data_IF_371886022175
#
_entry.id   IF_371886022175
#
_cell.length_a   1.000
_cell.length_b   1.000
_cell.length_c   1.000
_cell.angle_alpha   90.00
_cell.angle_beta   90.00
_cell.angle_gamma   90.00
#
_symmetry.space_group_name_H-M   'P 1'
#
loop_
_entity.id
_entity.type
_entity.pdbx_description
1 polymer ?
#
# COMPACT_ATOMS: atom_id res chain seq x y z
N UNK A 1 0.04 -35.50 -4.43
CA UNK A 1 0.06 -34.83 -5.80
C UNK A 1 0.08 -35.76 -6.66
N UNK A 2 -0.26 -36.50 -7.44
CA UNK A 2 0.14 -37.24 -8.78
C UNK A 2 0.64 -36.28 -9.85
N UNK A 3 1.52 -36.48 -10.32
CA UNK A 3 2.50 -35.86 -11.28
C UNK A 3 3.74 -36.12 -10.81
N UNK A 4 4.75 -35.89 -9.78
CA UNK A 4 5.72 -35.38 -9.34
C UNK A 4 7.12 -35.52 -10.12
N UNK A 5 7.05 -34.57 -10.53
CA UNK A 5 8.24 -33.86 -11.45
C UNK A 5 9.40 -33.34 -10.47
N UNK A 6 10.64 -33.81 -10.35
CA UNK A 6 11.83 -33.13 -9.43
C UNK A 6 11.77 -31.74 -9.85
N UNK A 7 11.43 -30.95 -8.82
CA UNK A 7 11.80 -29.20 -9.13
C UNK A 7 12.72 -29.21 -8.20
N UNK A 8 13.55 -28.33 -8.86
CA UNK A 8 14.90 -27.69 -8.13
C UNK A 8 14.67 -26.43 -7.86
N UNK A 9 14.36 -26.42 -6.25
CA UNK A 9 14.24 -24.90 -5.69
C UNK A 9 15.34 -24.95 -4.88
N UNK A 10 15.78 -23.26 -5.26
CA UNK A 10 16.92 -22.61 -4.96
C UNK A 10 16.71 -21.53 -3.50
N UNK A 11 17.15 -22.35 -2.40
CA UNK A 11 17.27 -21.18 -1.50
C UNK A 11 18.06 -20.53 -1.06
N UNK A 12 17.55 -18.97 -0.56
CA UNK A 12 19.03 -18.17 0.23
C UNK A 12 18.56 -18.10 1.45
N UNK A 13 19.85 -18.53 2.29
CA UNK A 13 19.91 -18.13 3.82
C UNK A 13 20.49 -17.30 3.79
N UNK A 14 19.80 -16.51 4.75
CA UNK A 14 20.02 -15.31 5.60
C UNK A 14 20.74 -15.67 7.21
N UNK A 15 21.74 -15.07 7.64
CA UNK A 15 21.61 -14.88 8.69
C UNK A 15 22.52 -13.66 9.52
N UNK A 16 22.61 -13.41 11.19
CA UNK A 16 23.53 -12.76 11.69
C UNK A 16 22.76 -10.95 11.32
N UNK A 17 21.64 -10.51 10.33
CA UNK A 17 20.82 -9.27 10.55
C UNK A 17 20.18 -9.50 11.88
N UNK A 18 20.36 -9.08 12.83
CA UNK A 18 19.42 -9.13 14.28
C UNK A 18 18.44 -7.18 14.11
N UNK A 19 18.68 -6.80 13.37
CA UNK A 19 18.46 -5.50 12.88
C UNK A 19 17.15 -5.50 11.64
N UNK A 20 16.98 -6.35 10.87
CA UNK A 20 15.86 -6.85 10.18
C UNK A 20 14.85 -6.99 10.64
N UNK A 21 13.82 -6.40 10.74
CA UNK A 21 11.90 -6.35 11.26
C UNK A 21 12.00 -5.28 12.08
N UNK A 22 13.04 -5.06 12.65
CA UNK A 22 12.99 -4.17 13.95
C UNK A 22 12.99 -2.60 13.33
N UNK A 23 11.69 -2.35 13.35
CA UNK A 23 10.81 -0.91 13.66
C UNK A 23 11.80 0.02 14.33
N UNK A 24 11.74 1.61 13.92
CA UNK A 24 11.77 2.53 15.42
C UNK A 24 11.32 3.44 14.64
N UNK A 25 9.92 3.64 15.02
CA UNK A 25 8.96 4.39 14.74
C UNK A 25 9.28 5.47 15.68
N UNK A 26 8.70 7.00 15.68
CA UNK A 26 8.72 7.87 16.21
C UNK A 26 7.37 8.74 16.32
N UNK A 27 6.47 9.01 16.85
CA UNK A 27 5.46 10.50 16.39
C UNK A 27 6.08 11.68 17.12
N UNK A 28 6.11 12.32 15.84
CA UNK A 28 6.09 14.07 15.61
C UNK A 28 4.99 14.73 16.12
N UNK A 29 4.40 14.01 16.49
CA UNK A 29 3.07 15.28 17.00
C UNK A 29 2.35 15.86 16.47
N UNK A 30 2.90 15.93 14.97
CA UNK A 30 2.43 16.69 14.37
C UNK A 30 1.13 15.83 12.82
N UNK A 31 0.65 14.92 13.74
CA UNK A 31 0.15 13.26 12.46
C UNK A 31 0.94 12.94 11.56
N UNK A 32 2.56 12.42 11.86
CA UNK A 32 2.94 12.30 10.72
C UNK A 32 4.27 11.39 12.08
N UNK A 33 4.84 10.26 11.55
CA UNK A 33 5.69 9.33 12.06
C UNK A 33 6.69 8.80 11.32
N UNK A 34 8.23 9.39 12.13
CA UNK A 34 9.28 9.22 11.26
C UNK A 34 9.27 7.60 11.43
N UNK A 35 9.49 6.68 10.18
CA UNK A 35 10.44 5.51 10.87
C UNK A 35 12.00 5.54 10.33
N UNK A 36 12.77 5.45 11.87
CA UNK A 36 14.08 6.03 11.36
C UNK A 36 15.00 4.93 10.88
N UNK A 37 14.44 3.39 11.05
CA UNK A 37 14.92 2.03 10.60
C UNK A 37 15.17 2.12 9.13
N UNK A 38 14.26 2.72 8.24
CA UNK A 38 14.05 2.75 6.96
C UNK A 38 14.61 4.19 6.15
N UNK A 39 14.47 5.14 7.16
CA UNK A 39 14.74 6.67 6.47
C UNK A 39 12.97 6.88 5.76
N UNK A 40 11.92 6.58 6.24
CA UNK A 40 10.39 7.15 5.98
C UNK A 40 9.93 7.62 6.32
N UNK A 41 9.00 7.96 5.97
CA UNK A 41 8.62 8.97 7.41
C UNK A 41 6.45 8.79 6.65
N UNK A 42 5.75 8.55 7.53
CA UNK A 42 4.61 7.76 7.26
C UNK A 42 3.26 8.88 7.66
N UNK A 43 2.37 8.82 7.78
CA UNK A 43 1.13 9.52 8.04
C UNK A 43 0.36 8.91 8.99
N UNK A 44 0.36 9.52 10.03
CA UNK A 44 -0.11 8.77 11.25
C UNK A 44 -1.94 7.90 11.40
N UNK A 45 -2.95 8.43 10.71
CA UNK A 45 -4.14 8.05 10.40
C UNK A 45 -3.56 7.23 8.87
N UNK A 46 -5.03 6.91 8.64
CA UNK A 46 -5.06 6.08 7.08
C UNK A 46 -6.06 7.12 6.43
N UNK A 47 -6.28 6.89 5.34
CA UNK A 47 -7.44 7.33 4.17
C UNK A 47 -8.84 7.85 4.98
N UNK A 48 -8.67 6.45 5.73
CA UNK A 48 -10.65 7.07 6.81
C UNK A 48 -11.81 5.85 6.34
N UNK A 49 -11.34 5.92 4.51
CA UNK A 49 -12.00 5.52 3.93
C UNK A 49 -11.75 4.13 2.43
N UNK A 50 -12.07 3.58 2.21
CA UNK A 50 -11.51 2.41 1.17
C UNK A 50 -11.33 3.30 -0.27
N UNK A 51 -11.02 3.22 -1.22
CA UNK A 51 -11.34 3.42 -2.39
C UNK A 51 -10.72 2.50 -3.59
N UNK A 52 -10.77 2.41 -4.85
CA UNK A 52 -9.76 1.75 -5.72
C UNK A 52 -8.34 1.89 -6.33
N UNK A 53 -7.79 1.96 -6.62
CA UNK A 53 -6.63 2.01 -6.99
C UNK A 53 -6.36 3.17 -7.69
N UNK A 54 -6.98 3.50 -8.75
CA UNK A 54 -7.03 5.24 -9.29
C UNK A 54 -6.78 6.27 -8.36
N UNK A 55 -8.46 5.91 -7.74
CA UNK A 55 -8.72 7.17 -6.61
C UNK A 55 -7.52 7.19 -5.62
N UNK A 56 -6.79 6.13 -4.97
CA UNK A 56 -6.15 6.04 -4.19
C UNK A 56 -4.55 7.54 -4.76
N UNK A 57 -4.42 6.61 -6.13
CA UNK A 57 -3.50 7.65 -6.64
C UNK A 57 -3.74 9.14 -6.82
N UNK A 58 -5.15 9.12 -7.53
CA UNK A 58 -5.72 10.45 -6.90
C UNK A 58 -5.87 11.27 -6.03
N UNK A 59 -6.08 10.77 -4.86
CA UNK A 59 -5.90 11.29 -3.69
C UNK A 59 -5.30 11.63 -2.72
N UNK A 60 -3.67 10.90 -3.64
CA UNK A 60 -2.27 11.18 -3.26
C UNK A 60 -2.20 12.52 -3.68
N UNK A 61 -2.58 12.54 -4.73
CA UNK A 61 -2.22 14.07 -5.61
C UNK A 61 -2.79 15.59 -5.00
N UNK A 62 -4.24 14.77 -4.41
CA UNK A 62 -5.04 15.77 -3.96
C UNK A 62 -4.38 16.25 -2.44
N UNK A 63 -3.90 15.75 -2.22
CA UNK A 63 -3.28 15.52 -0.32
C UNK A 63 -2.16 16.46 -0.74
N UNK A 64 -1.19 16.32 -1.49
CA UNK A 64 0.19 16.84 -2.10
C UNK A 64 -0.09 18.48 -2.55
N UNK A 65 -1.42 19.04 -3.37
CA UNK A 65 -2.15 20.35 -3.65
C UNK A 65 -2.55 20.72 -2.47
N UNK A 66 -2.73 19.92 -1.43
CA UNK A 66 -3.18 20.78 0.00
C UNK A 66 -1.84 20.80 1.25
N UNK A 67 -1.06 20.16 0.71
CA UNK A 67 0.40 20.71 1.75
C UNK A 67 0.06 19.83 2.93
N UNK A 68 -0.66 18.67 2.48
CA UNK A 68 -1.26 17.47 4.18
C UNK A 68 0.44 17.38 4.91
N UNK A 69 -0.37 17.67 6.37
CA UNK A 69 0.49 17.65 6.87
C UNK A 69 1.88 18.43 6.88
N UNK A 70 1.99 19.53 6.28
CA UNK A 70 2.84 20.48 5.60
C UNK A 70 3.85 19.64 4.52
N UNK A 71 3.48 18.80 4.41
CA UNK A 71 3.95 18.23 3.05
C UNK A 71 3.63 18.30 1.74
N UNK A 72 4.22 18.32 0.44
CA UNK A 72 3.73 17.93 -1.04
C UNK A 72 4.28 16.82 -1.66
N UNK A 73 5.23 15.95 -0.98
CA UNK A 73 5.31 14.91 -1.69
C UNK A 73 5.42 13.77 -1.20
N UNK A 74 3.88 13.24 -0.70
CA UNK A 74 3.67 11.83 -0.12
C UNK A 74 3.60 11.11 -1.32
N UNK A 75 3.61 9.98 -1.34
CA UNK A 75 3.51 8.85 -2.44
C UNK A 75 2.40 7.56 -1.99
N UNK A 76 1.92 6.53 -2.41
CA UNK A 76 1.24 5.29 -1.97
C UNK A 76 2.56 4.47 -1.83
N UNK A 77 2.78 3.96 -0.67
CA UNK A 77 4.40 2.94 -0.48
C UNK A 77 3.82 1.93 -1.35
N UNK A 78 5.33 1.51 -1.57
CA UNK A 78 5.50 0.18 -2.76
C UNK A 78 5.18 -0.98 -1.24
N UNK A 79 5.26 -2.25 -1.95
CA UNK A 79 4.46 -3.03 -1.32
C UNK A 79 5.46 -3.64 0.11
N UNK A 80 6.89 -3.39 -0.30
CA UNK A 80 7.77 -3.69 0.67
C UNK A 80 7.95 -2.46 1.59
N UNK A 81 7.98 -1.65 1.22
CA UNK A 81 7.40 -0.34 2.50
C UNK A 81 6.13 -0.68 3.62
N UNK A 82 4.86 -1.21 2.91
CA UNK A 82 3.53 -1.46 3.40
C UNK A 82 4.37 -3.18 4.45
N UNK A 83 5.05 -3.71 3.83
CA UNK A 83 5.62 -4.88 4.45
C UNK A 83 6.39 -4.09 5.99
N UNK A 84 7.06 -3.23 5.66
CA UNK A 84 7.79 -3.37 6.83
C UNK A 84 7.62 -2.60 8.04
N UNK A 85 6.16 -2.22 7.71
CA UNK A 85 5.33 -1.52 9.29
C UNK A 85 4.15 -2.58 9.63
N UNK A 86 4.34 -4.24 9.06
CA UNK A 86 3.80 -4.98 9.61
C UNK A 86 4.31 -5.72 11.02
N UNK A 87 3.24 -5.71 12.19
CA UNK A 87 3.85 -6.18 13.16
C UNK A 87 3.27 -7.49 13.35
N UNK A 88 4.09 -8.75 13.28
CA UNK A 88 3.67 -10.05 13.20
C UNK A 88 3.20 -10.83 14.39
N UNK A 89 3.85 -10.02 15.72
CA UNK A 89 3.06 -10.27 17.26
C UNK A 89 2.26 -9.81 17.44
N UNK A 90 1.19 -9.14 16.37
CA UNK A 90 0.01 -8.59 16.75
C UNK A 90 -1.10 -9.33 15.43
N UNK A 91 -2.34 -9.42 15.90
CA UNK A 91 -3.68 -9.65 15.00
C UNK A 91 -4.71 -9.65 15.70
N UNK A 92 -6.15 -9.60 14.82
CA UNK A 92 -6.88 -9.48 15.53
C UNK A 92 -7.41 -10.97 16.52
N UNK A 93 -6.77 -12.22 15.68
CA UNK A 93 -7.35 -13.55 16.51
C UNK A 93 -6.47 -13.79 17.95
N UNK A 94 -5.12 -12.83 17.68
CA UNK A 94 -3.98 -12.78 19.23
C UNK A 94 -4.08 -11.67 20.05
N UNK A 95 -4.61 -10.52 19.83
CA UNK A 95 -4.06 -9.45 19.85
C UNK A 95 -5.17 -8.61 19.94
N UNK A 96 -6.01 -8.89 19.67
CA UNK A 96 -7.64 -8.05 19.32
C UNK A 96 -6.94 -6.36 18.63
N UNK A 97 -6.71 -6.46 17.87
CA UNK A 97 -5.91 -5.30 17.02
C UNK A 97 -5.00 -5.47 15.62
N UNK A 98 -5.15 -4.77 14.84
CA UNK A 98 -4.27 -4.85 13.69
C UNK A 98 -2.81 -4.90 13.84
N UNK A 99 -2.34 -5.77 12.60
CA UNK A 99 -0.89 -5.88 12.54
C UNK A 99 0.09 -5.28 12.39
N UNK A 100 -0.07 -4.30 13.09
CA UNK A 100 0.76 -3.07 12.93
C UNK A 100 0.96 -2.54 14.38
N UNK A 101 2.34 -2.01 14.49
CA UNK A 101 2.30 -0.73 15.61
C UNK A 101 1.73 0.21 16.20
N UNK A 102 1.07 0.32 17.33
CA UNK A 102 -0.18 1.09 17.82
C UNK A 102 0.01 2.68 17.41
N UNK A 103 1.34 3.23 17.28
CA UNK A 103 1.62 4.40 16.91
C UNK A 103 0.87 5.01 16.13
N UNK A 104 0.43 3.97 14.75
CA UNK A 104 -0.19 4.17 14.15
C UNK A 104 -2.29 3.95 14.40
N UNK A 105 -3.04 5.04 13.84
CA UNK A 105 -4.41 5.52 14.08
C UNK A 105 -4.60 4.20 12.63
N UNK A 106 -5.40 2.95 12.90
CA UNK A 106 -6.12 2.31 11.74
C UNK A 106 -7.45 2.16 11.87
N UNK A 107 -7.91 2.97 10.98
CA UNK A 107 -9.92 2.31 10.92
C UNK A 107 -10.08 1.30 11.37
N UNK A 108 -11.19 0.81 11.81
CA UNK A 108 -11.78 -0.45 12.04
C UNK A 108 -12.61 -0.02 11.21
N UNK A 109 -12.97 -1.29 10.42
CA UNK A 109 -14.28 -1.93 9.38
C UNK A 109 -15.33 -1.83 10.23
N UNK A 110 -16.59 -1.36 9.43
CA UNK A 110 -17.56 -2.03 10.16
C UNK A 110 -18.37 -2.87 9.67
N UNK A 111 -19.01 -3.44 10.13
CA UNK A 111 -20.15 -4.87 9.39
C UNK A 111 -21.26 -3.86 8.43
N UNK A 112 -21.18 -2.75 8.32
CA UNK A 112 -21.89 -1.75 7.34
C UNK A 112 -20.98 -1.95 6.15
N UNK A 113 -19.42 -2.18 6.14
CA UNK A 113 -18.41 -2.17 5.08
C UNK A 113 -18.80 -3.03 4.27
N UNK A 114 -18.54 -4.14 5.43
CA UNK A 114 -18.32 -5.67 4.93
C UNK A 114 -19.24 -6.48 5.64
N UNK A 115 -20.24 -7.83 5.21
CA UNK A 115 -20.83 -8.51 5.72
C UNK A 115 -20.68 -9.42 7.23
N UNK A 116 -19.46 -9.26 7.27
CA UNK A 116 -18.79 -9.65 8.16
C UNK A 116 -18.38 -9.30 9.47
N UNK A 117 -18.16 -9.54 10.34
CA UNK A 117 -17.98 -8.88 12.41
C UNK A 117 -16.83 -9.34 13.03
N UNK A 118 -16.49 -8.10 13.84
CA UNK A 118 -15.51 -8.21 14.50
C UNK A 118 -14.00 -8.00 13.75
N UNK A 119 -13.35 -6.91 14.17
CA UNK A 119 -12.10 -6.76 14.09
C UNK A 119 -10.82 -6.97 12.56
N UNK A 120 -12.04 -6.41 11.52
CA UNK A 120 -11.44 -6.06 10.20
C UNK A 120 -11.06 -4.65 10.39
N UNK A 121 -9.38 -5.19 10.21
CA UNK A 121 -8.47 -3.79 10.10
C UNK A 121 -8.59 -3.79 8.77
N UNK A 122 -8.41 -2.45 8.07
CA UNK A 122 -7.76 -1.96 6.54
C UNK A 122 -7.32 -2.53 5.87
N UNK A 123 -7.10 -3.56 4.69
CA UNK A 123 -6.35 -3.34 3.59
C UNK A 123 -5.89 -2.10 2.63
N UNK A 124 -4.67 -1.91 2.54
CA UNK A 124 -3.81 -0.90 2.25
C UNK A 124 -2.84 -1.17 1.15
N UNK A 125 -3.75 -0.01 0.05
CA UNK A 125 -2.91 -0.31 -1.09
C UNK A 125 -1.38 -0.22 -1.53
N UNK A 126 -0.51 -0.98 -2.04
CA UNK A 126 0.41 -0.24 -2.47
C UNK A 126 0.52 -0.10 -4.64
N UNK A 127 1.64 0.80 -4.22
CA UNK A 127 1.82 1.33 -5.75
C UNK A 127 2.47 0.05 -6.76
N UNK A 128 2.50 -1.15 -6.16
CA UNK A 128 3.23 -2.42 -6.88
C UNK A 128 2.18 -2.98 -7.36
N UNK A 129 2.22 -3.03 -8.84
CA UNK A 129 1.17 -3.50 -9.92
C UNK A 129 1.61 -5.19 -9.70
N UNK A 130 0.63 -6.19 -9.53
CA UNK A 130 0.83 -7.12 -9.52
C UNK A 130 0.25 -7.67 -11.24
N UNK A 131 2.11 -8.33 -11.87
CA UNK A 131 1.57 -8.19 -12.92
C UNK A 131 1.37 -10.14 -13.47
N UNK A 132 0.80 -10.26 -13.89
CA UNK A 132 0.08 -11.73 -14.41
C UNK A 132 -0.26 -12.24 -15.59
N UNK A 133 0.77 -12.78 -16.79
CA UNK A 133 0.16 -13.50 -17.69
C UNK A 133 0.15 -12.41 -18.56
N UNK A 134 -0.93 -11.21 -18.87
CA UNK A 134 -1.36 -10.47 -20.29
C UNK A 134 -1.55 -8.82 -20.04
N UNK A 135 -1.06 -8.70 -18.33
CA UNK A 135 -1.96 -7.04 -18.02
C UNK A 135 -0.84 -7.21 -16.49
N UNK A 136 -1.24 -5.72 -15.70
CA UNK A 136 -0.92 -4.85 -14.62
C UNK A 136 -2.31 -4.48 -14.18
N UNK A 137 -3.21 -5.27 -14.47
CA UNK A 137 -4.73 -4.81 -14.11
C UNK A 137 -4.95 -5.02 -12.55
N UNK A 138 -4.16 -5.85 -11.83
CA UNK A 138 -4.02 -6.15 -10.14
C UNK A 138 -3.44 -5.09 -9.55
N UNK A 139 -3.22 -4.97 -8.63
CA UNK A 139 -2.03 -4.23 -7.57
C UNK A 139 -2.01 -4.67 -6.14
N UNK A 140 -1.17 -4.52 -5.50
CA UNK A 140 -1.05 -5.68 -4.67
C UNK A 140 -1.20 -5.12 -3.17
N UNK A 141 -1.62 -5.45 -2.44
CA UNK A 141 -1.97 -4.48 -0.91
C UNK A 141 -1.49 -5.53 0.38
N UNK A 142 -1.38 -5.13 1.48
CA UNK A 142 -0.84 -5.85 2.70
C UNK A 142 -2.54 -6.09 3.77
N UNK A 143 -2.89 -6.67 3.99
CA UNK A 143 -4.28 -6.73 5.29
C UNK A 143 -3.69 -7.08 6.47
N UNK A 144 -3.55 -5.90 7.00
CA UNK A 144 -3.59 -6.02 8.47
C UNK A 144 -4.62 -6.23 9.58
N UNK A 145 -5.56 -6.79 8.82
CA UNK A 145 -7.08 -7.67 9.84
C UNK A 145 -6.69 -8.81 9.04
N UNK A 146 -8.00 -9.63 9.14
CA UNK A 146 -8.01 -11.15 8.75
C UNK A 146 -8.06 -10.97 7.34
N UNK A 147 -7.58 -11.87 6.35
CA UNK A 147 -7.89 -12.13 5.20
C UNK A 147 -8.58 -13.90 4.91
N UNK A 148 -10.42 -13.12 4.97
CA UNK A 148 -11.25 -14.04 4.95
C UNK A 148 -10.98 -14.60 3.21
N UNK A 149 -11.73 -15.81 2.69
CA UNK A 149 -11.86 -16.45 2.28
C UNK A 149 -12.92 -17.60 2.18
N UNK A 150 -13.35 -17.92 1.18
CA UNK A 150 -14.57 -19.01 1.14
C UNK A 150 -14.11 -20.11 0.12
N UNK A 151 -13.69 -21.03 1.73
CA UNK A 151 -12.70 -22.29 1.56
C UNK A 151 -13.83 -22.98 1.28
N UNK A 152 -13.55 -24.06 -0.07
CA UNK A 152 -14.57 -25.16 -0.36
C UNK A 152 -13.75 -26.85 0.09
N UNK A 153 -14.52 -27.46 0.95
CA UNK A 153 -14.19 -28.78 2.14
C UNK A 153 -14.96 -29.42 1.57
N UNK A 154 -14.91 -30.27 -0.10
CA UNK A 154 -15.27 -30.85 -1.00
C UNK A 154 -17.31 -30.58 -0.87
N UNK A 155 -17.28 -29.88 -1.33
CA UNK A 155 -18.85 -28.99 -1.30
C UNK A 155 -19.63 -28.13 -0.51
N UNK A 156 -18.99 -28.33 0.84
CA UNK A 156 -19.32 -27.29 1.96
C UNK A 156 -18.74 -26.08 2.09
N UNK A 157 -19.31 -24.92 1.65
CA UNK A 157 -18.06 -23.26 1.64
C UNK A 157 -18.01 -22.96 2.90
N UNK A 158 -16.81 -22.67 3.59
CA UNK A 158 -16.61 -21.77 4.65
C UNK A 158 -16.05 -20.70 4.93
N UNK A 159 -17.04 -19.77 5.12
CA UNK A 159 -15.73 -18.20 5.44
C UNK A 159 -15.09 -18.35 6.47
N UNK A 160 -13.57 -18.25 6.22
CA UNK A 160 -12.86 -18.04 7.59
C UNK A 160 -11.77 -17.07 7.25
N UNK A 161 -10.59 -17.12 8.08
CA UNK A 161 -9.59 -16.06 7.56
C UNK A 161 -8.38 -17.36 7.23
N UNK A 162 -8.24 -16.91 5.96
CA UNK A 162 -7.20 -18.26 5.05
C UNK A 162 -5.91 -17.67 4.95
N UNK A 163 -5.39 -16.50 5.45
CA UNK A 163 -4.50 -15.90 4.88
C UNK A 163 -3.64 -15.36 6.43
N UNK A 164 -4.00 -14.85 7.23
CA UNK A 164 -4.04 -14.07 8.13
C UNK A 164 -3.31 -12.75 7.86
N UNK A 165 -3.86 -12.16 9.11
CA UNK A 165 -3.09 -10.74 9.06
C UNK A 165 -1.63 -10.17 8.89
N UNK A 166 -1.23 -9.22 8.45
CA UNK A 166 0.22 -9.15 7.32
C UNK A 166 0.09 -9.63 6.13
N UNK A 167 -0.13 -10.68 6.13
CA UNK A 167 -0.97 -11.25 4.94
C UNK A 167 -0.93 -9.96 2.99
N UNK A 168 0.04 -10.16 2.15
CA UNK A 168 0.42 -9.22 1.16
C UNK A 168 -0.62 -10.59 0.18
N UNK A 169 -1.57 -9.82 -0.52
CA UNK A 169 -2.42 -9.87 -1.71
C UNK A 169 -2.66 -9.20 -2.72
N UNK A 170 -3.23 -9.62 -3.69
CA UNK A 170 -3.64 -8.20 -5.08
C UNK A 170 -4.94 -8.85 -5.21
N UNK A 171 -5.56 -7.47 -5.82
CA UNK A 171 -7.16 -7.42 -6.12
C UNK A 171 -6.84 -6.30 -7.58
N UNK A 172 -7.99 -6.70 -8.18
CA UNK A 172 -8.25 -5.63 -10.00
C UNK A 172 -7.81 -4.55 -9.06
N UNK A 173 -7.61 -3.28 -9.66
CA UNK A 173 -7.33 -2.05 -9.56
C UNK A 173 -8.96 -1.44 -9.74
N UNK A 174 -9.59 -1.96 -10.32
CA UNK A 174 -11.07 -1.14 -10.49
C UNK A 174 -12.03 -2.37 -10.89
N UNK A 175 -13.20 -1.85 -10.76
CA UNK A 175 -14.65 -2.88 -10.92
C UNK A 175 -15.59 -2.53 -10.05
N UNK A 176 -16.63 -3.61 -9.71
CA UNK A 176 -17.43 -3.60 -8.22
C UNK A 176 -16.98 -5.00 -7.52
N UNK A 177 -16.41 -4.73 -6.67
CA UNK A 177 -16.53 -6.01 -5.69
C UNK A 177 -17.65 -6.93 -4.93
N UNK A 178 -18.82 -6.46 -5.60
CA UNK A 178 -20.20 -7.11 -5.27
C UNK A 178 -20.76 -8.08 -6.72
N UNK A 179 -20.08 -7.69 -7.12
CA UNK A 179 -20.40 -8.63 -8.70
C UNK A 179 -20.50 -9.57 -8.53
N UNK A 180 -21.71 -10.33 -9.02
CA UNK A 180 -21.81 -11.77 -9.19
C UNK A 180 -20.69 -13.51 -9.13
N UNK A 181 -19.79 -12.02 -10.28
CA UNK A 181 -18.52 -13.18 -10.59
C UNK A 181 -17.64 -13.26 -9.12
N UNK A 182 -17.85 -12.65 -8.10
CA UNK A 182 -16.97 -12.83 -6.82
C UNK A 182 -17.78 -13.32 -5.88
N UNK A 183 -19.08 -13.89 -6.18
CA UNK A 183 -19.88 -14.44 -5.00
C UNK A 183 -19.07 -15.37 -4.28
N UNK A 184 -18.05 -16.30 -4.50
CA UNK A 184 -17.66 -17.19 -3.71
C UNK A 184 -16.07 -16.83 -4.03
N UNK A 185 -15.58 -15.35 -3.89
CA UNK A 185 -13.98 -14.94 -3.95
C UNK A 185 -13.44 -15.76 -5.16
N UNK A 186 -12.20 -15.94 -5.33
CA UNK A 186 -11.13 -15.77 -6.59
C UNK A 186 -10.12 -16.95 -5.80
N UNK A 187 -9.78 -17.76 -6.96
CA UNK A 187 -8.77 -18.75 -6.75
C UNK A 187 -8.96 -20.18 -5.87
N UNK A 188 -8.19 -21.37 -5.34
CA UNK A 188 -8.51 -22.24 -4.85
C UNK A 188 -8.97 -22.03 -3.49
N UNK A 189 -8.97 -21.13 -2.94
CA UNK A 189 -9.13 -20.47 -1.46
C UNK A 189 -10.60 -19.26 -1.31
N UNK A 190 -10.63 -19.07 -2.51
CA UNK A 190 -12.36 -18.28 -2.35
C UNK A 190 -11.67 -17.21 -1.50
N UNK A 191 -10.60 -16.28 -2.53
CA UNK A 191 -9.75 -15.31 -1.70
C UNK A 191 -11.04 -14.02 -2.07
N UNK A 192 -11.63 -13.42 -1.04
CA UNK A 192 -12.58 -12.29 -0.81
C UNK A 192 -11.71 -11.02 -1.71
N UNK A 193 -12.38 -10.50 -3.06
CA UNK A 193 -11.78 -9.28 -3.80
C UNK A 193 -12.38 -8.07 -2.84
N UNK A 194 -11.13 -7.45 -3.10
CA UNK A 194 -11.16 -6.08 -2.30
C UNK A 194 -10.38 -4.93 -3.06
N UNK A 195 -11.35 -4.17 -3.74
CA UNK A 195 -10.91 -3.34 -4.42
C UNK A 195 -11.22 -1.73 -4.20
N UNK A 196 -12.27 -1.41 -2.95
CA UNK A 196 -11.96 -0.66 -2.19
C UNK A 196 -11.09 -0.85 -0.98
N UNK A 197 -9.32 -0.35 -0.90
CA UNK A 197 -8.27 -0.70 0.13
C UNK A 197 -8.37 0.64 0.87
N UNK A 198 -7.76 0.57 1.85
CA UNK A 198 -7.21 1.80 2.29
C UNK A 198 -5.85 2.65 1.94
N UNK A 199 -5.50 3.74 2.09
CA UNK A 199 -4.23 4.53 1.73
C UNK A 199 -3.83 4.99 3.17
N UNK A 200 -2.74 4.40 3.26
CA UNK A 200 -1.49 5.53 3.97
C UNK A 200 -0.13 6.30 3.40
N UNK A 201 -0.16 7.41 3.75
CA UNK A 201 0.26 8.02 3.27
C UNK A 201 2.24 8.08 3.29
N UNK A 202 2.90 7.79 2.35
CA UNK A 202 4.82 7.47 2.92
C UNK A 202 5.36 8.81 2.21
N UNK A 203 6.49 9.21 2.47
CA UNK A 203 7.34 9.58 2.43
C UNK A 203 8.98 9.43 2.78
N UNK A 204 10.02 10.33 1.64
CA UNK A 204 11.55 9.74 2.14
C UNK A 204 11.17 10.62 3.93
N UNK A 205 11.88 10.78 4.75
CA UNK A 205 12.10 11.68 6.25
C UNK A 205 13.27 12.32 5.67
N UNK A 206 13.35 13.48 5.55
CA UNK A 206 14.19 14.68 5.10
C UNK A 206 15.22 14.69 6.16
N UNK A 207 15.12 13.99 7.44
CA UNK A 207 16.05 14.23 8.34
C UNK A 207 16.21 12.56 8.93
N UNK A 208 16.49 11.69 7.54
CA UNK A 208 17.34 10.61 7.99
C UNK A 208 18.39 11.05 7.92
N UNK A 209 19.66 10.99 8.77
CA UNK A 209 20.81 10.75 8.75
C UNK A 209 21.47 9.71 8.09
N UNK A 210 20.81 8.89 7.21
CA UNK A 210 21.29 7.38 6.56
C UNK A 210 22.87 7.79 6.19
N UNK A 211 23.68 7.99 7.27
CA UNK A 211 25.14 7.66 7.28
C UNK A 211 25.53 6.10 6.36
N UNK A 212 25.90 6.83 5.20
CA UNK A 212 26.47 5.49 4.00
C UNK A 212 27.78 5.85 5.02
N UNK A 213 28.33 5.44 5.58
CA UNK A 213 29.70 5.20 6.26
C UNK A 213 30.08 3.98 4.75
N UNK A 214 30.86 4.75 3.59
CA UNK A 214 31.74 4.77 2.83
C UNK A 214 32.63 3.36 3.72
N UNK A 215 32.13 2.10 3.55
CA UNK A 215 33.28 1.30 3.83
C UNK A 215 34.78 1.41 2.87
N UNK A 216 35.18 2.21 2.34
CA UNK A 216 36.18 2.23 2.07
C UNK A 216 37.37 1.33 2.58
N UNK A 217 37.15 0.23 3.00
CA UNK A 217 38.32 -0.55 2.84
C UNK A 217 39.04 -0.89 1.64
N UNK A 218 39.96 0.16 1.78
CA UNK A 218 41.13 0.05 0.60
C UNK A 218 41.87 -1.71 0.25
N UNK A 219 41.04 -2.57 -0.29
CA UNK A 219 41.61 -3.68 -0.45
C UNK A 219 42.95 -3.10 -1.75
N UNK A 220 43.77 -2.98 -1.84
CA UNK A 220 44.93 -2.76 -2.44
C UNK A 220 45.42 -4.08 -3.50
N UNK A 221 44.21 -4.01 -4.62
CA UNK A 221 44.96 -4.72 -5.74
C UNK A 221 45.16 -3.64 -7.15
N UNK A 222 46.36 -3.40 -6.70
CA UNK A 222 47.17 -2.52 -8.02
C UNK A 222 46.78 -3.67 -9.13
N UNK A 223 46.21 -3.24 -10.17
CA UNK A 223 46.50 -3.51 -11.59
C UNK A 223 46.14 -2.73 -12.74
N UNK A 224 46.65 -1.88 -13.45
CA UNK A 224 46.92 -1.56 -14.44
C UNK A 224 45.62 -1.21 -15.75
N UNK A 225 45.61 -0.16 -16.40
CA UNK A 225 44.74 0.59 -17.20
C UNK A 225 43.59 0.91 -17.51
N UNK A 226 43.20 2.52 -18.09
CA UNK A 226 42.12 2.46 -19.15
C UNK A 226 41.33 4.16 -18.58
N UNK A 227 42.22 5.08 -19.05
CA UNK A 227 41.58 6.49 -19.16
C UNK A 227 40.59 6.47 -20.05
N UNK A 228 39.30 6.51 -19.67
CA UNK A 228 37.77 7.50 -20.84
C UNK A 228 37.71 8.52 -19.91
N UNK A 229 37.68 9.68 -19.56
CA UNK A 229 37.36 10.71 -19.92
C UNK A 229 35.90 11.01 -20.42
N UNK A 230 34.74 11.25 -19.72
CA UNK A 230 33.53 11.90 -20.43
C UNK A 230 32.40 12.13 -19.42
N UNK A 231 32.37 13.77 -19.43
CA UNK A 231 31.40 14.93 -18.74
C UNK A 231 29.91 14.40 -18.72
N UNK A 232 29.31 14.77 -17.17
CA UNK A 232 27.33 14.68 -18.19
C UNK A 232 26.72 15.48 -18.61
N UNK A 233 25.80 15.26 -19.25
CA UNK A 233 25.01 16.00 -19.54
C UNK A 233 23.52 15.76 -19.14
N UNK A 234 22.71 16.91 -18.79
CA UNK A 234 21.41 16.58 -18.61
C UNK A 234 20.54 17.11 -19.50
N UNK A 235 19.49 16.09 -19.43
CA UNK A 235 18.55 16.21 -20.25
C UNK A 235 17.32 16.47 -19.44
N UNK A 236 17.04 17.77 -19.84
CA UNK A 236 15.66 19.04 -20.09
C UNK A 236 14.45 18.41 -20.48
N UNK A 237 13.66 18.53 -19.63
CA UNK A 237 11.91 19.10 -20.13
C UNK A 237 11.41 18.73 -21.05
N UNK A 238 10.17 18.19 -21.04
CA UNK A 238 8.85 18.40 -21.61
C UNK A 238 7.70 18.39 -20.82
N UNK A 239 6.68 19.29 -21.37
CA UNK A 239 5.63 19.62 -20.46
C UNK A 239 4.44 19.01 -21.08
N UNK A 240 3.67 18.03 -19.59
CA UNK A 240 2.34 17.81 -20.30
C UNK A 240 0.96 18.65 -19.21
N UNK A 241 1.73 19.91 -18.71
CA UNK A 241 0.72 20.10 -17.69
C UNK A 241 -0.24 21.04 -18.04
N UNK A 242 -0.59 21.21 -19.79
CA UNK A 242 -1.65 22.13 -19.84
C UNK A 242 -2.95 21.87 -20.32
N UNK A 243 -2.88 19.86 -20.70
CA UNK A 243 -4.51 19.66 -21.05
C UNK A 243 -4.74 19.00 -19.54
N UNK A 244 -4.73 18.84 -18.55
CA UNK A 244 -5.25 18.13 -17.40
C UNK A 244 -6.07 19.69 -16.88
N UNK A 245 -5.68 21.07 -16.58
CA UNK A 245 -5.87 21.93 -15.85
C UNK A 245 -7.39 22.74 -16.72
N UNK A 246 -7.52 22.22 -17.91
CA UNK A 246 -9.22 22.33 -18.51
C UNK A 246 -10.30 21.31 -17.68
N UNK A 247 -9.86 20.25 -17.33
CA UNK A 247 -11.22 19.16 -16.97
C UNK A 247 -11.55 19.16 -15.30
N UNK A 248 -10.10 20.01 -14.94
CA UNK A 248 -10.53 20.35 -13.18
C UNK A 248 -11.47 21.51 -13.12
N UNK A 249 -11.38 22.34 -14.01
CA UNK A 249 -12.07 23.57 -13.66
C UNK A 249 -13.40 23.29 -14.05
N UNK A 250 -13.83 22.53 -15.54
CA UNK A 250 -14.74 21.95 -15.65
C UNK A 250 -15.92 21.52 -14.64
N UNK A 251 -14.74 20.39 -13.29
CA UNK A 251 -16.00 19.37 -12.52
C UNK A 251 -16.24 20.57 -11.36
N UNK A 252 -15.16 21.67 -11.32
CA UNK A 252 -15.74 22.40 -9.65
C UNK A 252 -16.65 23.18 -10.12
N UNK A 253 -16.94 23.49 -11.36
CA UNK A 253 -18.09 24.64 -11.91
C UNK A 253 -19.55 23.76 -12.17
N UNK A 254 -20.01 22.47 -12.06
CA UNK A 254 -20.76 21.58 -12.44
C UNK A 254 -21.37 21.08 -10.87
N UNK A 255 -20.52 21.06 -10.17
CA UNK A 255 -21.04 21.11 -8.47
C UNK A 255 -21.39 21.96 -7.88
N UNK A 256 -20.88 23.14 -8.37
CA UNK A 256 -21.30 24.64 -7.87
C UNK A 256 -22.73 24.72 -8.67
N UNK A 257 -22.75 24.66 -9.44
CA UNK A 257 -24.48 24.13 -10.45
C UNK A 257 -25.82 23.57 -9.24
N UNK A 258 -25.24 22.83 -9.36
CA UNK A 258 -25.96 21.49 -8.23
C UNK A 258 -26.27 21.85 -6.58
N UNK A 259 -25.89 22.94 -6.18
CA UNK A 259 -25.98 23.25 -5.14
C UNK A 259 -26.29 24.40 -4.64
N UNK A 260 -26.64 25.17 -6.34
CA UNK A 260 -27.82 26.59 -6.19
C UNK A 260 -29.49 26.08 -6.42
N UNK A 261 -29.65 24.45 -6.79
CA UNK A 261 -31.24 24.54 -6.97
C UNK A 261 -31.66 23.37 -6.21
N UNK A 262 -31.39 23.18 -4.54
CA UNK A 262 -31.98 22.79 -3.49
C UNK A 262 -32.09 23.59 -2.30
N UNK A 263 -32.70 24.57 -2.37
CA UNK A 263 -32.92 25.73 -1.50
C UNK A 263 -34.24 26.47 -2.11
N UNK A 264 -35.34 25.97 -2.41
CA UNK A 264 -36.72 26.85 -1.90
C UNK A 264 -37.49 26.14 -2.10
N UNK A 265 -38.40 25.22 -1.14
CA UNK A 265 -39.29 24.71 -1.05
C UNK A 265 -39.93 24.72 0.74
N UNK A 266 -40.22 25.26 0.86
CA UNK A 266 -41.23 25.66 2.21
C UNK A 266 -42.38 26.21 2.37
N UNK A 267 -43.63 25.83 1.77
CA UNK A 267 -45.07 26.12 2.32
C UNK A 267 -45.55 25.19 1.86
#
# INVERSE_FOLDING_TARGET
>A
MPGGLVKVCFVMYVRGNIEYGINNFVDNTDGTISDNATGLMWSKADSGTGMNWEDALAWVQVKNIENYLGNDDWRLPNIKELQSIVNYSRAPDITDSAAIDPIFETTELTTDDFPYDNGIYGYYWSSTSHFEGAGADHACYIAFGEALGYMNYGGEIVLQDVHGAGCQRSDPKSGDPTDSEWEYGHGPQGDIIHINNFVRLVRENPLSTYNFEDDDSEDDDSEDTGDINGDPQSISSYPLYLTILITITAFAVLVRRKNKNLGNGSD
#
